data_IF_998020659485
#
_entry.id   IF_998020659485
#
_cell.length_a   1.000
_cell.length_b   1.000
_cell.length_c   1.000
_cell.angle_alpha   90.00
_cell.angle_beta   90.00
_cell.angle_gamma   90.00
#
_symmetry.space_group_name_H-M   'P 1'
#
loop_
_entity.id
_entity.type
_entity.pdbx_description
1 polymer ?
#
# COMPACT_ATOMS: atom_id res chain seq x y z
N UNK A 1 -12.26 6.07 21.14
CA UNK A 1 -13.19 5.41 22.17
C UNK A 1 -13.93 4.71 21.66
N UNK A 2 -14.60 3.22 21.48
CA UNK A 2 -15.70 2.49 21.07
C UNK A 2 -17.17 3.56 21.08
N UNK A 3 -17.94 3.67 20.17
CA UNK A 3 -19.07 4.40 20.20
C UNK A 3 -20.48 3.68 21.12
N UNK A 4 -20.86 4.09 21.35
CA UNK A 4 -21.63 3.55 22.60
C UNK A 4 -22.98 3.20 21.88
N UNK A 5 -23.94 1.78 21.43
CA UNK A 5 -24.28 1.13 20.68
C UNK A 5 -26.14 1.06 21.04
N UNK A 6 -25.95 1.94 22.51
CA UNK A 6 -27.31 1.38 23.41
C UNK A 6 -27.82 2.78 22.99
N UNK A 7 -28.33 3.64 22.26
CA UNK A 7 -29.60 3.94 21.72
C UNK A 7 -30.43 3.56 21.07
N UNK A 8 -31.82 3.26 20.68
CA UNK A 8 -32.59 2.99 20.54
C UNK A 8 -33.22 3.90 19.23
N UNK A 9 -32.82 4.95 19.28
CA UNK A 9 -33.33 5.91 18.48
C UNK A 9 -32.26 6.21 16.99
N UNK A 10 -31.11 5.30 17.05
CA UNK A 10 -30.35 5.61 15.56
C UNK A 10 -31.05 5.89 14.13
N UNK A 11 -32.05 5.66 13.79
CA UNK A 11 -32.90 5.58 12.64
C UNK A 11 -33.36 6.63 12.61
N UNK A 12 -33.19 7.96 13.25
CA UNK A 12 -34.46 9.06 13.25
C UNK A 12 -33.61 10.38 12.38
N UNK A 13 -32.71 9.85 12.16
CA UNK A 13 -32.42 10.72 11.01
C UNK A 13 -31.05 10.13 10.26
N UNK A 14 -32.14 9.61 8.79
CA UNK A 14 -30.93 8.97 7.94
C UNK A 14 -30.84 10.25 7.55
N UNK A 15 -29.85 10.78 6.30
CA UNK A 15 -29.46 11.46 5.13
C UNK A 15 -28.79 10.36 4.36
N UNK A 16 -29.40 11.04 3.20
CA UNK A 16 -28.78 10.00 1.98
C UNK A 16 -27.07 10.37 1.98
N UNK A 17 -26.19 9.36 1.64
CA UNK A 17 -25.01 9.73 1.78
C UNK A 17 -25.10 10.94 0.45
N UNK A 18 -24.08 11.98 0.67
CA UNK A 18 -23.64 13.38 0.03
C UNK A 18 -22.14 12.78 -0.85
N UNK A 19 -22.02 12.47 -2.47
CA UNK A 19 -21.26 12.66 -2.85
C UNK A 19 -20.36 13.20 -2.73
N UNK A 20 -19.41 13.28 -2.07
CA UNK A 20 -18.54 14.55 -1.96
C UNK A 20 -17.22 14.86 -3.13
N UNK A 21 -17.95 15.77 -4.28
CA UNK A 21 -16.80 16.29 -4.92
C UNK A 21 -15.63 16.95 -4.77
N UNK A 22 -14.66 16.41 -3.80
CA UNK A 22 -13.66 17.28 -4.06
C UNK A 22 -12.32 17.77 -4.73
N UNK A 23 -12.45 19.45 -5.57
CA UNK A 23 -10.96 19.36 -6.31
C UNK A 23 -9.91 18.94 -5.04
N UNK A 24 -8.75 18.69 -6.00
CA UNK A 24 -7.68 18.21 -4.98
C UNK A 24 -6.90 18.65 -4.42
N UNK A 25 -6.62 19.38 -3.72
CA UNK A 25 -5.44 20.30 -3.22
C UNK A 25 -4.12 19.38 -3.32
N UNK A 26 -3.22 21.15 -3.35
CA UNK A 26 -1.67 21.33 -4.09
C UNK A 26 -1.18 19.77 -2.82
N UNK A 27 -0.61 18.76 -3.04
CA UNK A 27 0.39 17.64 -2.86
C UNK A 27 0.18 16.39 -2.50
N UNK A 28 -1.10 16.16 -3.30
CA UNK A 28 -1.79 14.57 -3.70
C UNK A 28 -0.97 13.87 -4.55
N UNK A 29 -0.75 12.46 -4.81
CA UNK A 29 0.06 11.50 -5.81
C UNK A 29 -1.40 11.05 -6.57
N UNK A 30 -1.25 11.28 -7.64
CA UNK A 30 -2.29 11.02 -8.48
C UNK A 30 -2.33 9.55 -9.11
N UNK A 31 -3.57 8.75 -8.47
CA UNK A 31 -3.67 7.39 -9.33
C UNK A 31 -4.51 7.20 -10.83
N UNK A 32 -3.91 6.99 -11.65
CA UNK A 32 -4.70 6.66 -12.81
C UNK A 32 -5.89 5.76 -12.83
N UNK A 33 -7.17 6.16 -13.01
CA UNK A 33 -8.19 5.19 -12.91
C UNK A 33 -9.24 4.63 -12.08
N UNK A 34 -9.93 3.28 -12.04
CA UNK A 34 -10.61 2.76 -10.73
C UNK A 34 -9.82 1.51 -10.04
N UNK A 35 -8.60 1.35 -10.22
CA UNK A 35 -7.20 0.72 -9.80
C UNK A 35 -6.39 1.25 -8.78
N UNK A 36 -6.14 0.61 -7.69
CA UNK A 36 -5.41 1.27 -6.20
C UNK A 36 -3.64 1.25 -7.24
N UNK A 37 -3.75 1.07 -8.27
CA UNK A 37 -2.60 0.53 -9.11
C UNK A 37 -1.53 2.13 -9.32
N UNK A 38 -0.67 2.29 -9.27
CA UNK A 38 0.47 3.12 -9.73
C UNK A 38 1.95 3.16 -10.56
N UNK A 39 2.27 3.46 -10.93
CA UNK A 39 3.73 2.98 -11.58
C UNK A 39 4.77 3.71 -10.28
N UNK A 40 5.67 2.63 -10.26
CA UNK A 40 6.90 3.76 -8.62
C UNK A 40 8.51 3.31 -9.77
N UNK A 41 9.73 3.68 -9.13
CA UNK A 41 10.70 3.13 -9.26
C UNK A 41 11.25 2.52 -8.57
N UNK A 42 11.76 1.08 -8.68
CA UNK A 42 13.10 0.46 -8.13
C UNK A 42 14.45 0.24 -8.79
N UNK A 43 15.36 0.32 -8.35
CA UNK A 43 16.75 0.37 -9.27
C UNK A 43 16.46 1.27 -10.49
N UNK A 44 16.10 2.22 -10.75
CA UNK A 44 16.13 3.07 -11.94
C UNK A 44 15.05 2.88 -12.65
N UNK A 45 14.71 1.46 -12.32
CA UNK A 45 13.12 1.13 -13.76
C UNK A 45 12.10 0.83 -12.83
N UNK A 46 11.08 1.02 -13.68
CA UNK A 46 9.55 1.45 -13.80
C UNK A 46 8.85 0.05 -13.34
N UNK A 47 7.77 0.02 -12.44
CA UNK A 47 7.16 -1.34 -11.54
C UNK A 47 6.34 -0.92 -11.34
N UNK A 48 4.95 -1.96 -11.62
CA UNK A 48 3.63 -1.62 -11.18
C UNK A 48 3.93 -1.88 -9.32
N UNK A 49 2.99 -0.58 -8.91
CA UNK A 49 2.65 -0.85 -7.43
C UNK A 49 1.08 -1.16 -7.08
N UNK A 50 1.19 -1.76 -6.16
CA UNK A 50 -0.60 -1.95 -5.91
C UNK A 50 -0.76 -1.52 -4.27
N UNK A 51 -1.68 -0.55 -4.35
CA UNK A 51 -1.79 -0.33 -2.93
C UNK A 51 -3.44 -0.67 -2.32
N UNK A 52 -3.02 -1.90 -1.78
CA UNK A 52 -4.40 -3.25 -1.21
C UNK A 52 -4.94 -2.92 0.06
N UNK A 53 -5.84 -2.14 0.30
CA UNK A 53 -6.41 -2.17 1.56
C UNK A 53 -7.13 -3.77 2.42
N UNK A 54 -6.87 -4.42 1.08
CA UNK A 54 -7.59 -5.73 1.61
C UNK A 54 -6.25 -7.01 1.95
N UNK A 55 -5.11 -6.27 1.85
CA UNK A 55 -3.88 -7.28 2.28
C UNK A 55 -3.18 -6.79 3.46
N UNK A 56 -3.32 -7.48 4.66
CA UNK A 56 -2.40 -7.18 5.89
C UNK A 56 -0.68 -7.37 5.54
N UNK A 57 -0.79 -8.09 4.91
CA UNK A 57 0.94 -7.70 4.20
C UNK A 57 1.32 -7.36 3.37
N UNK A 58 1.94 -5.87 3.08
CA UNK A 58 2.89 -5.88 1.75
C UNK A 58 3.52 -7.07 1.42
N UNK A 59 3.25 -7.80 -0.06
CA UNK A 59 3.23 -8.93 -0.63
C UNK A 59 4.62 -8.14 -2.40
N UNK A 60 5.36 -9.48 -2.26
CA UNK A 60 6.00 -9.62 -3.35
C UNK A 60 5.84 -11.27 -4.17
N UNK A 61 5.61 -11.12 -5.45
CA UNK A 61 5.79 -12.94 -5.77
C UNK A 61 7.08 -13.22 -6.14
N UNK A 62 7.47 -14.64 -5.86
CA UNK A 62 8.80 -14.71 -6.21
C UNK A 62 8.56 -14.92 -8.00
N UNK A 63 8.02 -15.06 -9.10
CA UNK A 63 7.87 -15.02 -10.43
C UNK A 63 8.45 -13.93 -10.50
N UNK A 64 7.57 -12.53 -10.29
CA UNK A 64 7.95 -11.37 -10.44
C UNK A 64 8.66 -10.85 -10.33
N UNK A 65 10.50 -11.27 -9.34
CA UNK A 65 11.31 -11.21 -9.16
C UNK A 65 12.51 -11.78 -9.39
N UNK A 66 11.94 -12.87 -10.34
CA UNK A 66 13.16 -13.37 -11.12
C UNK A 66 13.14 -13.31 -12.40
N UNK A 67 11.96 -12.17 -12.75
CA UNK A 67 12.11 -11.68 -14.24
C UNK A 67 12.40 -10.42 -14.01
N UNK A 68 12.83 -9.66 -12.72
CA UNK A 68 13.22 -8.44 -12.98
C UNK A 68 14.66 -8.01 -11.84
N UNK A 69 14.59 -8.60 -11.24
CA UNK A 69 15.52 -8.63 -10.19
C UNK A 69 16.18 -9.83 -9.83
N UNK A 70 17.46 -9.64 -11.25
CA UNK A 70 18.22 -11.15 -10.82
C UNK A 70 18.98 -11.80 -9.62
N UNK A 71 18.95 -11.03 -8.96
CA UNK A 71 19.89 -10.93 -7.10
C UNK A 71 18.83 -11.08 -6.18
N UNK A 72 17.96 -11.24 -6.33
CA UNK A 72 16.86 -10.55 -5.41
C UNK A 72 17.12 -11.78 -4.35
N UNK A 73 17.87 -12.79 -4.23
CA UNK A 73 17.81 -13.82 -3.36
C UNK A 73 18.86 -13.36 -2.40
N UNK A 74 19.49 -12.68 -2.86
CA UNK A 74 20.68 -11.64 -1.79
C UNK A 74 19.98 -10.90 -0.69
N UNK A 75 19.15 -10.44 -0.69
CA UNK A 75 18.32 -9.65 -0.42
C UNK A 75 17.32 -9.92 0.85
N UNK A 76 17.38 -11.22 0.01
CA UNK A 76 16.32 -12.46 1.52
C UNK A 76 16.76 -12.40 2.66
N UNK A 77 15.77 -12.04 3.79
CA UNK A 77 15.91 -12.00 5.25
C UNK A 77 15.65 -13.09 5.60
N UNK A 78 16.57 -13.95 6.55
CA UNK A 78 16.47 -15.26 7.42
C UNK A 78 14.72 -15.36 7.92
N UNK A 79 13.97 -16.05 7.67
CA UNK A 79 13.20 -16.51 8.03
C UNK A 79 12.73 -17.02 9.09
N UNK A 80 11.78 -16.55 10.20
CA UNK A 80 10.73 -16.83 11.17
C UNK A 80 9.78 -17.47 10.46
N UNK A 81 10.01 -18.77 10.74
CA UNK A 81 8.78 -19.47 10.32
C UNK A 81 7.37 -18.66 10.67
N UNK A 82 6.35 -18.07 9.42
CA UNK A 82 4.84 -17.11 9.37
C UNK A 82 3.98 -17.65 8.76
N UNK A 83 2.81 -18.49 9.15
CA UNK A 83 1.64 -19.08 8.26
C UNK A 83 1.04 -17.90 7.39
N UNK A 84 1.10 -17.55 6.30
CA UNK A 84 0.04 -17.20 5.33
C UNK A 84 -0.93 -18.11 4.92
N UNK A 85 -2.31 -16.96 4.97
CA UNK A 85 -3.42 -17.25 4.42
C UNK A 85 -3.90 -16.05 3.51
N UNK A 86 -4.66 -16.42 2.52
CA UNK A 86 -5.44 -15.87 1.46
C UNK A 86 -6.62 -16.17 1.72
N UNK A 87 -7.70 -15.37 0.89
CA UNK A 87 -9.34 -15.71 0.92
C UNK A 87 -9.31 -17.12 0.18
N UNK A 88 -8.51 -17.74 -0.70
CA UNK A 88 -8.64 -19.04 -1.23
C UNK A 88 -7.95 -19.91 -0.62
N UNK A 89 -7.00 -19.70 0.25
CA UNK A 89 -6.41 -21.06 0.86
C UNK A 89 -4.69 -20.55 1.48
N UNK A 90 -4.49 -21.47 1.41
CA UNK A 90 -2.67 -20.93 2.13
C UNK A 90 -1.56 -20.92 1.35
N UNK A 91 -0.58 -19.51 1.38
CA UNK A 91 0.28 -19.06 0.53
C UNK A 91 1.67 -20.01 1.07
N UNK A 92 2.57 -19.73 0.15
CA UNK A 92 4.06 -20.57 -0.01
C UNK A 92 5.14 -19.48 0.25
N UNK A 93 5.40 -19.21 2.00
CA UNK A 93 6.19 -18.13 2.00
C UNK A 93 7.85 -18.78 2.34
N UNK A 94 8.36 -17.50 1.68
CA UNK A 94 9.97 -18.02 1.14
C UNK A 94 10.32 -17.36 2.11
N UNK A 95 10.03 -15.91 2.75
CA UNK A 95 11.21 -14.92 3.51
C UNK A 95 10.67 -13.71 3.33
N UNK A 96 11.31 -12.72 3.63
CA UNK A 96 11.58 -10.84 3.31
C UNK A 96 12.31 -10.44 2.80
N UNK A 97 11.95 -9.54 1.69
CA UNK A 97 12.96 -8.85 0.84
C UNK A 97 12.96 -7.21 1.72
N UNK A 98 13.75 -5.99 1.67
CA UNK A 98 13.64 -4.74 1.85
C UNK A 98 13.94 -4.14 0.44
N UNK A 99 12.62 -3.43 -0.22
CA UNK A 99 13.01 -3.03 -1.45
C UNK A 99 12.66 -1.57 -1.28
N UNK A 100 13.88 -0.62 -1.96
CA UNK A 100 13.74 0.76 -2.13
C UNK A 100 12.58 1.22 -3.23
N UNK A 101 11.44 1.51 -2.56
CA UNK A 101 10.52 2.09 -3.87
C UNK A 101 10.44 3.71 -3.81
N UNK A 102 11.03 4.30 -5.04
CA UNK A 102 10.41 5.39 -5.40
C UNK A 102 9.21 6.07 -6.05
N UNK A 103 7.77 6.62 -5.32
CA UNK A 103 7.09 6.95 -6.04
C UNK A 103 7.35 8.16 -6.09
N UNK A 104 7.00 8.94 -7.38
CA UNK A 104 7.11 9.98 -8.22
C UNK A 104 6.32 10.65 -7.74
N UNK A 105 6.63 11.86 -7.43
CA UNK A 105 5.42 13.41 -7.18
C UNK A 105 5.97 14.51 -7.01
N UNK A 106 5.19 15.20 -7.94
CA UNK A 106 5.18 16.85 -8.36
C UNK A 106 5.94 17.70 -7.44
N UNK A 107 5.78 17.72 -6.02
CA UNK A 107 6.96 18.61 -5.36
C UNK A 107 7.55 17.75 -4.48
N UNK A 108 8.46 16.99 -5.39
CA UNK A 108 9.42 15.97 -5.13
C UNK A 108 9.45 14.71 -4.86
N UNK A 109 9.93 13.38 -5.16
CA UNK A 109 9.80 12.07 -4.96
C UNK A 109 9.78 11.53 -3.52
N UNK A 110 8.99 10.89 -3.37
CA UNK A 110 8.42 9.88 -2.18
C UNK A 110 9.34 8.47 -2.16
N UNK A 111 10.71 8.43 -1.31
CA UNK A 111 11.07 7.10 -1.14
C UNK A 111 10.28 6.69 0.24
N UNK A 112 10.32 5.24 0.01
CA UNK A 112 9.67 4.44 0.60
C UNK A 112 10.56 3.10 0.97
N UNK A 113 11.08 2.68 1.82
CA UNK A 113 11.65 1.34 2.62
C UNK A 113 11.00 0.22 2.68
N UNK A 114 9.36 -0.67 2.60
CA UNK A 114 8.82 -1.41 2.70
C UNK A 114 9.53 -2.65 2.83
N UNK A 115 9.16 -3.48 4.05
CA UNK A 115 9.89 -4.85 3.66
C UNK A 115 8.67 -5.52 3.31
N UNK A 116 8.45 -6.68 2.14
CA UNK A 116 7.98 -7.32 1.17
C UNK A 116 8.21 -9.03 1.99
N UNK A 117 6.72 -9.66 2.45
CA UNK A 117 6.71 -10.77 2.46
C UNK A 117 6.47 -11.29 0.70
N UNK A 118 7.64 -12.53 0.75
CA UNK A 118 8.07 -13.46 -0.53
C UNK A 118 7.25 -14.04 -0.61
N UNK A 119 6.19 -14.53 -1.49
CA UNK A 119 5.45 -15.41 -2.12
C UNK A 119 6.21 -16.33 -2.83
N UNK A 120 5.98 -17.24 -3.22
CA UNK A 120 6.32 -18.46 -4.28
C UNK A 120 5.10 -18.85 -5.17
N UNK A 121 3.62 -18.81 -4.64
CA UNK A 121 2.96 -19.27 -5.34
C UNK A 121 1.65 -17.78 -5.98
N UNK A 122 2.19 -16.57 -5.67
CA UNK A 122 1.24 -15.44 -5.54
C UNK A 122 1.26 -15.13 -7.24
N UNK A 123 0.38 -15.04 -7.96
CA UNK A 123 0.06 -14.50 -8.75
C UNK A 123 0.17 -12.82 -9.45
N UNK A 124 0.91 -12.19 -8.38
CA UNK A 124 1.17 -11.02 -8.17
C UNK A 124 2.13 -10.26 -9.18
N UNK A 125 1.74 -9.11 -10.20
CA UNK A 125 2.83 -8.49 -11.26
C UNK A 125 2.96 -7.19 -10.89
N UNK A 126 3.86 -7.14 -10.24
CA UNK A 126 4.26 -5.75 -9.18
C UNK A 126 4.79 -6.23 -7.46
N UNK A 127 4.56 -4.60 -6.65
CA UNK A 127 4.93 -4.83 -5.22
C UNK A 127 3.57 -4.40 -4.65
N UNK A 128 2.83 -4.81 -4.18
CA UNK A 128 1.84 -4.97 -3.54
C UNK A 128 2.03 -4.18 -1.60
N UNK A 129 2.06 -3.33 -1.58
CA UNK A 129 1.64 -2.45 -0.51
C UNK A 129 0.44 -3.03 0.63
N UNK A 130 0.74 -3.65 1.27
CA UNK A 130 -0.30 -3.75 2.29
C UNK A 130 -1.07 -3.01 3.56
N UNK A 131 -1.56 -3.10 4.83
CA UNK A 131 -2.02 -2.32 5.28
C UNK A 131 -1.17 -1.86 6.66
N UNK A 132 -0.47 -3.49 6.72
CA UNK A 132 1.22 -2.87 7.58
C UNK A 132 1.96 -1.85 7.15
N UNK A 133 1.95 -1.54 5.94
CA UNK A 133 3.11 -0.20 6.19
C UNK A 133 1.95 0.75 5.83
N UNK A 134 0.92 0.91 5.15
CA UNK A 134 0.02 2.06 4.76
C UNK A 134 -0.12 2.73 6.22
N UNK A 135 -0.01 2.27 7.08
CA UNK A 135 -0.48 2.27 8.53
C UNK A 135 0.60 3.09 9.12
N UNK A 136 1.99 2.58 9.06
CA UNK A 136 3.31 3.26 9.38
C UNK A 136 3.56 4.37 8.72
N UNK A 137 3.08 4.76 7.26
CA UNK A 137 3.06 5.90 6.66
C UNK A 137 1.94 7.04 6.74
N UNK A 138 0.74 6.90 6.98
CA UNK A 138 -0.07 7.36 7.35
C UNK A 138 -0.82 7.45 5.67
N UNK A 139 -0.47 6.27 5.16
CA UNK A 139 -0.86 6.05 3.46
C UNK A 139 -2.69 6.25 3.49
N UNK A 140 -3.43 7.32 2.34
CA UNK A 140 -4.69 6.91 2.45
C UNK A 140 -5.07 7.23 1.64
N UNK A 141 -5.49 6.25 0.83
CA UNK A 141 -6.80 6.12 -0.54
C UNK A 141 -7.78 7.14 -0.24
N UNK A 142 -7.71 8.23 -0.82
CA UNK A 142 -9.31 8.81 -1.32
C UNK A 142 -10.38 8.64 -2.40
N UNK A 143 -11.29 8.45 -2.29
CA UNK A 143 -11.95 8.02 -3.32
C UNK A 143 -12.90 9.07 -3.65
N UNK A 144 -13.06 9.83 -4.56
CA UNK A 144 -13.67 11.12 -4.92
C UNK A 144 -13.60 10.98 -6.51
N UNK A 145 -14.00 11.74 -7.47
CA UNK A 145 -14.23 11.96 -8.71
C UNK A 145 -12.78 10.94 -9.68
N UNK A 146 -11.61 11.29 -8.95
CA UNK A 146 -10.43 10.72 -9.15
C UNK A 146 -10.06 9.62 -7.92
N UNK A 147 -8.70 8.70 -7.94
CA UNK A 147 -8.28 7.66 -6.85
C UNK A 147 -7.14 8.63 -7.10
N UNK A 148 -6.74 9.11 -5.01
CA UNK A 148 -5.52 9.59 -5.13
C UNK A 148 -5.36 9.36 -3.63
N UNK A 149 -3.80 9.34 -4.02
CA UNK A 149 -3.04 9.11 -2.19
C UNK A 149 -2.45 10.03 -1.84
N UNK A 150 -2.56 10.03 -0.60
CA UNK A 150 -1.98 11.05 0.85
C UNK A 150 -1.56 10.14 1.29
N UNK A 151 0.28 10.69 1.40
CA UNK A 151 1.25 10.21 2.08
C UNK A 151 1.52 10.97 3.30
N UNK A 152 1.45 10.44 4.58
CA UNK A 152 1.38 11.18 5.35
C UNK A 152 2.81 11.91 6.01
N UNK A 153 3.59 13.23 6.04
CA UNK A 153 4.38 13.57 6.51
C UNK A 153 5.06 13.62 7.73
N UNK A 154 5.88 12.93 8.15
CA UNK A 154 6.14 13.38 9.47
C UNK A 154 6.75 14.87 9.68
N UNK A 155 6.17 15.58 10.61
CA UNK A 155 6.49 16.84 11.40
C UNK A 155 7.44 16.90 12.19
N UNK A 156 8.57 16.09 11.96
CA UNK A 156 10.15 15.86 12.72
C UNK A 156 10.43 17.01 12.50
N UNK A 157 10.49 17.97 11.98
CA UNK A 157 11.10 19.36 11.84
C UNK A 157 10.39 20.62 11.88
N UNK A 158 9.67 20.65 13.18
CA UNK A 158 9.52 21.91 13.97
C UNK A 158 10.48 22.62 14.90
N UNK A 159 11.23 23.36 13.71
CA UNK A 159 12.92 23.73 14.60
C UNK A 159 12.07 24.74 16.12
N UNK A 160 12.52 24.83 17.05
CA UNK A 160 12.40 25.56 18.23
C UNK A 160 11.96 27.44 18.03
#
# INVERSE_FOLDING_TARGET
>A
MPQDTANKNLCKHTQEAQIFLFTPTKGMAYIHGTATTMTVCVDNSQHPFIIDRGAHYSIVARNYLNNHFPNWQNKLLPTKAKHFKRASGKMNYMGTIIEEITIPHRNGNIRLNPEFVMLDDAHIQGFLLGTDYQRMCGIDIHNSKNRHIAIGRNKENVSL
#
